data_IF_470281490287
#
_entry.id   IF_470281490287
#
_cell.length_a   1.000
_cell.length_b   1.000
_cell.length_c   1.000
_cell.angle_alpha   90.00
_cell.angle_beta   90.00
_cell.angle_gamma   90.00
#
_symmetry.space_group_name_H-M   'P 1'
#
loop_
_entity.id
_entity.type
_entity.pdbx_description
1 polymer ?
#
# COMPACT_ATOMS: atom_id res chain seq x y z
N UNK A 1 36.88 24.39 8.61
CA UNK A 1 35.02 23.56 8.82
C UNK A 1 35.66 22.93 9.93
N UNK A 2 34.25 22.66 10.79
CA UNK A 2 33.83 21.52 11.99
C UNK A 2 32.96 21.10 11.41
N UNK A 3 32.88 19.81 11.81
CA UNK A 3 31.90 18.29 12.06
C UNK A 3 30.61 18.89 11.66
N UNK A 4 30.09 19.46 12.72
CA UNK A 4 28.49 19.88 12.93
C UNK A 4 28.80 21.30 11.78
N UNK A 5 29.54 21.77 11.69
CA UNK A 5 29.12 22.99 9.73
C UNK A 5 29.10 22.40 9.06
N UNK A 6 30.33 21.16 8.50
CA UNK A 6 29.83 20.49 7.41
C UNK A 6 28.96 18.88 7.17
N UNK A 7 28.30 18.78 8.32
CA UNK A 7 27.31 17.83 8.63
C UNK A 7 26.15 18.79 7.82
N UNK A 8 26.02 19.80 8.59
CA UNK A 8 24.64 20.71 8.68
C UNK A 8 24.86 21.13 6.94
N UNK A 9 25.74 21.85 6.88
CA UNK A 9 26.09 22.25 5.16
C UNK A 9 25.40 21.15 4.16
N UNK A 10 25.65 19.52 4.30
CA UNK A 10 25.52 18.16 3.24
C UNK A 10 24.53 18.32 3.64
N UNK A 11 23.40 18.30 5.01
CA UNK A 11 21.82 18.26 4.80
C UNK A 11 21.20 19.07 4.59
N UNK A 12 21.95 20.70 4.40
CA UNK A 12 20.89 21.43 3.40
C UNK A 12 21.16 21.09 1.95
N UNK A 13 21.94 20.95 1.71
CA UNK A 13 22.69 20.63 0.28
C UNK A 13 21.77 19.00 -0.51
N UNK A 14 21.49 18.24 0.82
CA UNK A 14 20.63 16.99 0.34
C UNK A 14 19.50 17.86 0.21
N UNK A 15 18.67 18.39 1.05
CA UNK A 15 17.15 18.85 0.74
C UNK A 15 16.96 19.49 -0.28
N UNK A 16 17.65 20.73 -0.36
CA UNK A 16 17.72 21.50 -1.84
C UNK A 16 17.86 20.96 -2.92
N UNK A 17 18.54 19.70 -2.86
CA UNK A 17 18.63 18.73 -4.01
C UNK A 17 17.67 18.33 -4.66
N UNK A 18 16.67 17.88 -3.41
CA UNK A 18 15.01 16.74 -3.49
C UNK A 18 14.63 16.91 -4.12
N UNK A 19 13.68 16.31 -5.07
CA UNK A 19 12.58 16.70 -5.75
C UNK A 19 11.44 17.16 -4.95
N UNK A 20 10.46 17.59 -5.15
CA UNK A 20 9.31 18.09 -4.58
C UNK A 20 8.58 17.30 -3.66
N UNK A 21 8.48 15.95 -3.91
CA UNK A 21 7.86 14.82 -3.67
C UNK A 21 8.26 14.25 -2.80
N UNK A 22 9.56 14.32 -2.80
CA UNK A 22 10.71 13.66 -1.28
C UNK A 22 11.06 15.05 -0.37
N UNK A 23 11.02 16.03 -0.97
CA UNK A 23 10.56 17.16 0.08
C UNK A 23 9.41 17.34 0.93
N UNK A 24 8.26 16.71 0.41
CA UNK A 24 6.83 16.97 0.47
C UNK A 24 6.77 15.85 2.11
N UNK A 25 7.44 14.56 1.66
CA UNK A 25 7.74 13.28 2.75
C UNK A 25 8.35 14.09 4.00
N UNK A 26 9.36 14.58 3.62
CA UNK A 26 9.92 15.46 5.18
C UNK A 26 8.93 16.70 5.49
N UNK A 27 8.36 17.42 5.00
CA UNK A 27 8.13 18.61 5.67
C UNK A 27 6.54 17.44 5.99
N UNK A 28 5.77 17.05 5.72
CA UNK A 28 4.91 16.45 6.38
C UNK A 28 5.02 15.35 7.49
N UNK A 29 6.45 14.82 7.68
CA UNK A 29 6.69 13.96 8.54
C UNK A 29 6.02 12.28 8.39
N UNK A 30 6.27 12.05 7.11
CA UNK A 30 5.87 10.74 6.73
C UNK A 30 6.10 9.11 6.85
N UNK A 31 7.86 10.21 7.15
CA UNK A 31 8.53 8.64 7.02
C UNK A 31 9.68 9.54 7.71
N UNK A 32 10.46 8.31 8.73
CA UNK A 32 11.58 8.25 9.04
C UNK A 32 12.85 8.50 7.69
N UNK A 33 13.98 9.25 8.33
CA UNK A 33 14.94 9.16 7.17
C UNK A 33 16.27 8.48 7.91
N UNK A 34 16.68 7.61 7.24
CA UNK A 34 17.50 7.16 6.99
C UNK A 34 18.73 7.62 5.68
N UNK A 35 19.95 7.73 6.28
CA UNK A 35 21.03 8.05 5.33
C UNK A 35 22.17 7.05 5.12
N UNK A 36 22.65 6.39 4.19
CA UNK A 36 22.99 5.44 3.32
C UNK A 36 24.28 6.09 3.01
N UNK A 37 25.61 5.68 3.65
CA UNK A 37 27.07 6.40 3.08
C UNK A 37 26.93 8.19 3.21
N UNK A 38 26.56 8.60 3.75
CA UNK A 38 26.83 9.52 4.53
C UNK A 38 27.98 9.63 5.80
N UNK A 39 28.65 10.43 5.52
CA UNK A 39 29.72 10.04 6.94
C UNK A 39 30.92 11.25 6.63
N UNK A 40 31.31 11.68 7.92
CA UNK A 40 32.38 12.95 7.83
C UNK A 40 33.75 12.24 8.62
N UNK A 41 34.82 12.77 8.42
CA UNK A 41 36.44 12.24 8.34
C UNK A 41 36.66 13.17 8.80
N UNK A 42 37.31 12.92 10.04
CA UNK A 42 38.38 14.01 10.43
C UNK A 42 39.54 14.06 9.92
N UNK A 43 40.75 14.66 10.13
CA UNK A 43 41.98 14.68 9.71
C UNK A 43 42.99 13.66 10.11
N UNK A 44 42.30 13.48 11.67
CA UNK A 44 43.39 12.45 12.23
C UNK A 44 43.17 10.85 12.15
N UNK A 45 41.89 10.67 10.96
CA UNK A 45 41.64 9.57 11.15
C UNK A 45 40.20 8.82 11.15
N UNK A 46 39.57 10.18 12.35
CA UNK A 46 38.42 9.75 12.53
C UNK A 46 37.62 9.35 11.49
N UNK A 47 36.27 8.76 11.41
CA UNK A 47 35.38 8.39 10.88
C UNK A 47 33.85 7.90 11.33
N UNK A 48 33.03 8.76 11.69
CA UNK A 48 31.18 8.94 11.93
C UNK A 48 30.33 9.06 10.88
N UNK A 49 29.65 7.94 10.83
CA UNK A 49 28.32 7.47 10.02
C UNK A 49 27.35 8.64 10.64
N UNK A 50 26.74 9.05 10.13
CA UNK A 50 25.22 9.86 10.43
C UNK A 50 24.19 9.19 9.50
N UNK A 51 23.39 8.37 10.11
CA UNK A 51 22.38 7.35 9.58
C UNK A 51 21.07 7.71 9.68
N UNK A 52 20.99 8.78 10.77
CA UNK A 52 19.79 9.42 10.62
C UNK A 52 19.61 10.96 11.30
N UNK A 53 18.67 12.03 11.50
CA UNK A 53 19.19 13.06 12.51
C UNK A 53 19.44 13.31 13.86
N UNK A 54 19.29 12.14 14.52
CA UNK A 54 19.21 12.03 16.04
C UNK A 54 21.46 11.60 16.11
N UNK A 55 22.08 10.86 15.20
CA UNK A 55 23.38 10.83 14.78
C UNK A 55 23.79 12.12 14.92
N UNK A 56 23.42 12.92 13.77
CA UNK A 56 23.51 14.83 13.70
C UNK A 56 23.68 15.19 14.90
N UNK A 57 22.82 15.27 15.56
CA UNK A 57 22.55 16.02 17.28
C UNK A 57 23.69 15.80 17.59
N UNK A 58 24.01 13.90 18.06
CA UNK A 58 25.13 13.39 19.17
C UNK A 58 26.21 13.62 18.07
N UNK A 59 26.68 14.29 16.99
CA UNK A 59 27.93 14.26 16.74
C UNK A 59 29.30 15.20 17.17
N UNK A 60 30.16 14.77 17.33
CA UNK A 60 31.23 15.47 18.25
C UNK A 60 31.71 16.21 17.29
N UNK A 61 32.12 17.48 17.84
CA UNK A 61 32.99 18.58 16.66
C UNK A 61 34.66 19.04 16.47
N UNK A 62 34.96 18.36 15.13
CA UNK A 62 36.20 18.00 15.08
C UNK A 62 36.46 18.67 13.82
N UNK A 63 37.94 18.25 13.49
CA UNK A 63 38.68 19.13 12.37
C UNK A 63 38.62 18.01 11.20
N UNK A 64 37.83 18.52 10.08
CA UNK A 64 37.66 17.38 9.05
C UNK A 64 38.40 17.92 7.58
N UNK A 65 38.38 16.70 6.82
CA UNK A 65 38.58 16.57 5.52
C UNK A 65 37.72 16.63 4.67
N UNK A 66 38.00 18.00 3.78
CA UNK A 66 36.97 18.47 2.58
C UNK A 66 36.99 16.97 1.75
N UNK A 67 35.53 16.88 1.40
CA UNK A 67 34.83 16.15 0.29
C UNK A 67 34.20 16.47 -0.45
N UNK A 68 33.97 15.79 -1.84
CA UNK A 68 32.81 15.79 -2.58
C UNK A 68 32.22 14.68 -2.12
N UNK A 69 30.76 15.75 -2.25
CA UNK A 69 29.38 14.31 -1.66
C UNK A 69 28.91 14.19 -3.18
N UNK A 70 27.93 13.43 -3.01
CA UNK A 70 27.46 13.07 -4.77
C UNK A 70 25.79 12.29 -3.54
N UNK A 71 24.77 12.79 -4.18
CA UNK A 71 23.16 12.46 -4.03
C UNK A 71 23.23 10.79 -4.92
N UNK A 72 23.51 9.66 -4.58
CA UNK A 72 22.89 8.73 -5.66
C UNK A 72 21.84 8.51 -5.90
N UNK A 73 21.21 7.97 -5.09
CA UNK A 73 19.10 7.65 -4.91
C UNK A 73 18.81 7.93 -3.94
N UNK A 74 17.36 8.20 -4.00
CA UNK A 74 16.09 8.48 -2.68
C UNK A 74 15.48 6.87 -3.88
N UNK A 75 15.70 6.12 -1.97
CA UNK A 75 14.37 4.53 -2.08
C UNK A 75 13.18 5.07 -1.03
N UNK A 76 12.78 4.98 -1.96
CA UNK A 76 11.06 5.15 -1.46
C UNK A 76 10.30 4.00 -1.50
N UNK A 77 11.49 2.64 -1.62
CA UNK A 77 10.32 1.33 -1.57
C UNK A 77 9.57 1.00 -0.26
N UNK A 78 9.83 1.40 1.14
CA UNK A 78 9.51 0.98 1.93
C UNK A 78 9.01 2.39 3.01
N UNK A 79 8.22 3.33 1.71
CA UNK A 79 7.32 4.19 2.26
C UNK A 79 6.19 4.31 2.94
N UNK A 80 5.82 3.27 2.26
CA UNK A 80 4.44 2.41 3.16
C UNK A 80 4.80 1.93 4.99
N UNK A 81 6.11 1.63 4.84
CA UNK A 81 6.32 1.54 6.25
C UNK A 81 6.82 2.64 6.87
N UNK A 82 6.69 3.78 6.61
CA UNK A 82 7.25 4.91 7.15
C UNK A 82 8.80 5.20 7.14
N UNK A 83 9.35 4.19 5.94
CA UNK A 83 11.04 4.75 5.93
C UNK A 83 11.19 5.53 4.44
N UNK A 84 11.81 6.47 4.71
CA UNK A 84 12.69 7.07 3.08
C UNK A 84 14.59 7.09 3.51
N UNK A 85 15.20 6.19 2.70
CA UNK A 85 16.62 5.75 2.58
C UNK A 85 17.36 6.80 1.69
N UNK A 86 18.09 7.90 1.99
CA UNK A 86 18.93 8.74 0.91
C UNK A 86 20.17 8.04 0.77
N UNK A 87 20.87 7.50 -0.06
CA UNK A 87 21.85 7.01 -0.43
C UNK A 87 22.91 8.55 -1.22
N UNK A 88 24.06 8.18 -0.14
CA UNK A 88 25.09 9.31 -0.54
C UNK A 88 26.34 8.56 -1.07
N UNK A 89 27.05 9.13 -1.48
CA UNK A 89 28.70 8.79 -2.15
C UNK A 89 29.90 9.69 -1.64
N UNK A 90 30.25 9.59 -1.28
CA UNK A 90 31.75 10.64 -1.06
C UNK A 90 32.89 10.07 -1.53
N UNK A 91 33.76 11.41 -1.97
CA UNK A 91 35.60 11.24 -2.06
C UNK A 91 36.19 12.03 -2.01
N UNK A 92 37.66 12.35 -1.04
CA UNK A 92 38.32 13.61 -0.99
C UNK A 92 38.55 14.42 -2.52
N UNK A 93 38.62 15.21 -1.63
CA UNK A 93 38.17 16.79 -2.69
C UNK A 93 39.39 17.89 -2.41
N UNK A 94 40.06 19.03 -2.87
CA UNK A 94 40.49 19.98 -2.56
C UNK A 94 39.51 21.25 -1.51
N UNK A 95 38.49 20.88 -2.13
CA UNK A 95 37.43 21.89 -1.39
C UNK A 95 35.92 21.26 -1.55
N UNK A 96 34.97 21.69 -0.50
CA UNK A 96 33.95 21.40 -0.14
C UNK A 96 33.02 20.94 -1.64
N UNK A 97 31.94 20.12 -2.06
CA UNK A 97 31.33 20.38 -3.30
C UNK A 97 30.61 19.17 -2.85
N UNK A 98 29.26 19.47 -3.64
CA UNK A 98 27.59 18.29 -3.40
C UNK A 98 27.18 18.66 -4.87
N UNK A 99 27.17 16.98 -5.07
CA UNK A 99 26.22 16.76 -6.36
C UNK A 99 24.82 16.15 -6.56
N UNK A 100 23.53 16.95 -6.73
CA UNK A 100 22.35 16.50 -6.36
C UNK A 100 21.37 16.68 -7.56
N UNK A 101 22.05 16.93 -8.66
CA UNK A 101 21.50 17.00 -9.57
C UNK A 101 21.00 15.85 -10.97
N UNK A 102 21.71 14.65 -10.69
CA UNK A 102 21.61 13.53 -11.10
C UNK A 102 21.56 12.09 -10.26
N UNK A 103 20.58 12.02 -9.44
CA UNK A 103 20.20 10.73 -8.78
C UNK A 103 19.22 10.04 -9.22
N UNK A 104 18.81 9.02 -8.89
CA UNK A 104 17.56 8.18 -9.01
C UNK A 104 16.98 8.22 -7.70
N UNK A 105 15.14 7.84 -8.15
CA UNK A 105 14.20 7.67 -7.55
C UNK A 105 14.16 6.19 -7.38
N UNK A 106 13.96 6.02 -6.53
CA UNK A 106 13.11 4.45 -6.60
C UNK A 106 11.94 4.36 -5.42
N UNK A 107 11.18 4.42 -6.61
CA UNK A 107 9.55 4.70 -5.62
C UNK A 107 9.58 3.13 -5.27
N UNK A 108 8.27 3.02 -4.24
CA UNK A 108 7.82 1.87 -4.07
C UNK A 108 7.36 1.10 -5.50
N UNK A 109 7.39 0.07 -5.61
CA UNK A 109 7.75 -0.84 -6.56
C UNK A 109 6.30 -1.18 -6.62
N UNK A 110 5.69 -0.27 -7.23
CA UNK A 110 4.34 -0.93 -7.73
C UNK A 110 3.89 -2.37 -8.33
N UNK A 111 5.10 -3.35 -8.50
CA UNK A 111 5.18 -4.31 -8.61
C UNK A 111 3.72 -5.54 -8.35
N UNK A 112 3.00 -4.81 -7.67
CA UNK A 112 1.64 -5.87 -7.44
C UNK A 112 0.40 -4.97 -7.67
N UNK A 113 0.60 -3.84 -8.41
CA UNK A 113 -0.76 -2.70 -8.92
C UNK A 113 -0.58 -3.33 -10.26
N UNK A 114 -1.44 -3.59 -10.87
CA UNK A 114 -1.80 -4.51 -12.22
C UNK A 114 -2.49 -2.71 -13.05
N UNK A 115 -2.31 -3.33 -14.74
CA UNK A 115 -3.33 -1.55 -15.17
C UNK A 115 -4.81 -1.61 -14.76
N UNK A 116 -5.22 -2.89 -14.86
CA UNK A 116 -6.47 -2.99 -14.52
C UNK A 116 -7.17 -2.01 -12.81
N UNK A 117 -5.75 -2.07 -12.19
CA UNK A 117 -5.94 -1.70 -10.52
C UNK A 117 -5.39 0.34 -10.73
N UNK A 118 -4.48 0.23 -11.73
CA UNK A 118 -4.24 2.13 -11.79
C UNK A 118 -5.26 2.56 -12.41
N UNK A 119 -6.31 1.80 -14.02
CA UNK A 119 -7.14 2.60 -14.19
C UNK A 119 -8.58 2.92 -13.58
N UNK A 120 -8.91 1.74 -12.35
CA UNK A 120 -9.52 1.61 -11.51
C UNK A 120 -9.29 3.09 -10.33
N UNK A 121 -8.11 3.24 -10.18
CA UNK A 121 -7.63 4.64 -9.45
C UNK A 121 -8.13 5.73 -9.93
N UNK A 122 -7.56 5.84 -11.47
CA UNK A 122 -7.65 6.86 -11.47
C UNK A 122 -8.45 7.46 -12.06
N UNK A 123 -10.17 6.14 -12.30
CA UNK A 123 -11.29 6.87 -12.49
C UNK A 123 -11.99 7.10 -10.86
N UNK A 124 -11.68 6.80 -9.66
CA UNK A 124 -11.56 6.94 -8.68
C UNK A 124 -11.96 8.58 -8.22
N UNK A 125 -10.10 9.06 -8.35
CA UNK A 125 -9.85 10.16 -8.46
C UNK A 125 -10.11 11.00 -9.55
N UNK A 126 -10.73 10.44 -10.26
CA UNK A 126 -11.18 11.78 -11.69
C UNK A 126 -12.68 11.95 -10.92
N UNK A 127 -13.53 10.92 -10.33
CA UNK A 127 -14.50 11.99 -10.13
C UNK A 127 -14.57 13.13 -9.26
N UNK A 128 -15.53 13.74 -9.10
CA UNK A 128 -16.00 15.21 -8.72
C UNK A 128 -16.76 14.96 -7.49
N UNK A 129 -17.26 15.90 -6.77
CA UNK A 129 -17.78 15.66 -5.47
C UNK A 129 -19.44 15.09 -5.96
N UNK A 130 -19.90 15.58 -6.78
CA UNK A 130 -21.48 15.17 -7.14
C UNK A 130 -21.38 14.08 -7.86
N UNK A 131 -20.47 13.65 -8.69
CA UNK A 131 -20.79 12.36 -9.19
C UNK A 131 -20.02 10.66 -8.67
N UNK A 132 -19.47 11.35 -7.22
CA UNK A 132 -19.09 10.43 -6.14
C UNK A 132 -20.15 10.43 -5.26
N UNK A 133 -20.96 11.48 -4.67
CA UNK A 133 -22.16 11.20 -4.22
C UNK A 133 -22.78 10.52 -4.77
N UNK A 134 -23.19 10.35 -6.35
CA UNK A 134 -24.28 9.64 -7.02
C UNK A 134 -23.78 8.10 -6.77
N UNK A 135 -22.01 7.83 -7.36
CA UNK A 135 -21.77 6.61 -6.96
C UNK A 135 -21.60 5.79 -5.87
N UNK A 136 -21.62 6.77 -4.85
CA UNK A 136 -21.89 5.77 -3.45
C UNK A 136 -23.11 5.36 -3.08
N UNK A 137 -24.61 6.22 -3.63
CA UNK A 137 -25.52 6.09 -3.42
C UNK A 137 -26.21 5.16 -4.59
N UNK A 138 -25.69 4.66 -5.60
CA UNK A 138 -25.59 4.02 -6.32
C UNK A 138 -25.24 2.86 -5.77
N UNK A 139 -23.85 2.49 -5.49
CA UNK A 139 -23.04 1.53 -4.10
C UNK A 139 -23.71 1.06 -3.25
N UNK A 140 -24.75 1.85 -2.43
CA UNK A 140 -25.08 1.56 -1.14
C UNK A 140 -26.55 0.57 -1.17
N UNK A 141 -26.99 1.18 -2.48
CA UNK A 141 -28.43 0.80 -3.00
C UNK A 141 -28.13 -0.51 -3.45
N UNK A 142 -26.98 -1.34 -4.59
CA UNK A 142 -26.70 -2.18 -4.67
C UNK A 142 -26.08 -3.27 -3.85
N UNK A 143 -25.10 -2.47 -3.11
CA UNK A 143 -24.75 -3.96 -2.09
C UNK A 143 -25.51 -4.21 -0.99
N UNK A 144 -26.77 -3.67 -0.68
CA UNK A 144 -27.42 -4.07 0.15
C UNK A 144 -28.77 -4.70 -0.48
N UNK A 145 -28.87 -4.73 -1.79
CA UNK A 145 -29.67 -5.75 -2.62
C UNK A 145 -29.22 -7.43 -2.63
N UNK A 146 -27.91 -6.96 -2.80
CA UNK A 146 -27.29 -8.14 -2.47
C UNK A 146 -26.80 -8.98 -1.66
N UNK A 147 -26.71 -7.73 -0.65
CA UNK A 147 -26.53 -8.43 1.09
C UNK A 147 -28.02 -8.93 1.71
N UNK A 148 -29.14 -8.72 1.33
CA UNK A 148 -30.26 -9.07 1.73
C UNK A 148 -30.52 -10.36 0.48
N UNK A 149 -30.42 -10.90 -0.82
CA UNK A 149 -30.59 -11.61 -1.48
C UNK A 149 -29.64 -13.34 -0.47
N UNK A 150 -28.19 -12.59 -0.15
CA UNK A 150 -27.22 -13.24 0.14
C UNK A 150 -27.68 -13.67 1.77
N UNK A 151 -28.52 -13.15 2.26
CA UNK A 151 -28.90 -13.74 4.22
C UNK A 151 -30.41 -14.51 4.03
N UNK A 152 -31.09 -14.42 2.43
CA UNK A 152 -32.46 -15.08 2.43
C UNK A 152 -32.02 -16.03 3.57
N UNK A 153 -31.32 -17.45 2.80
CA UNK A 153 -31.22 -18.76 3.75
C UNK A 153 -30.29 -18.80 4.58
N UNK A 154 -29.56 -17.65 5.16
CA UNK A 154 -28.49 -17.68 6.01
C UNK A 154 -28.84 -16.97 7.44
N UNK A 155 -29.24 -17.91 8.69
CA UNK A 155 -28.89 -17.76 9.63
C UNK A 155 -28.30 -16.44 10.42
N UNK A 156 -28.47 -15.41 10.45
CA UNK A 156 -26.84 -13.98 11.06
C UNK A 156 -27.76 -13.95 11.59
N UNK A 157 -27.39 -13.62 13.23
CA UNK A 157 -28.16 -12.79 14.22
C UNK A 157 -27.76 -11.62 14.02
N UNK A 158 -26.80 -11.15 13.90
CA UNK A 158 -26.24 -9.75 13.85
C UNK A 158 -26.51 -9.12 12.73
N UNK A 159 -26.85 -7.54 13.32
CA UNK A 159 -27.41 -6.42 12.13
C UNK A 159 -25.58 -6.35 11.03
N UNK A 160 -26.01 -6.76 9.65
CA UNK A 160 -24.65 -6.73 8.94
C UNK A 160 -24.96 -4.94 7.91
N UNK A 161 -23.85 -4.29 8.31
CA UNK A 161 -24.02 -2.88 7.37
C UNK A 161 -23.10 -3.20 6.64
N UNK A 162 -22.82 -2.91 5.60
CA UNK A 162 -21.89 -2.48 4.35
C UNK A 162 -20.94 -0.60 4.33
N UNK A 163 -20.69 -0.63 3.89
CA UNK A 163 -20.43 1.17 3.22
C UNK A 163 -18.86 0.98 2.60
N UNK A 164 -18.95 1.72 1.48
CA UNK A 164 -17.03 1.98 1.05
C UNK A 164 -16.61 2.63 1.97
N UNK A 165 -15.09 2.20 2.20
CA UNK A 165 -14.56 3.07 2.56
C UNK A 165 -13.52 4.28 1.83
N UNK A 166 -14.15 5.79 1.94
CA UNK A 166 -13.51 6.75 1.24
C UNK A 166 -12.10 6.96 1.91
N UNK A 167 -12.07 6.31 2.91
CA UNK A 167 -10.69 7.06 3.56
C UNK A 167 -9.34 6.33 3.79
N UNK A 168 -9.86 5.43 2.75
CA UNK A 168 -8.90 3.90 2.59
C UNK A 168 -7.57 4.17 1.91
N UNK A 169 -5.86 3.93 1.95
CA UNK A 169 -4.74 3.46 0.95
C UNK A 169 -5.53 3.11 -0.05
N UNK A 170 -5.52 3.55 -1.53
CA UNK A 170 -6.15 3.07 -2.61
C UNK A 170 -5.29 2.13 -3.30
N UNK A 171 -3.71 2.31 -2.41
CA UNK A 171 -3.01 1.21 -3.22
C UNK A 171 -2.51 0.11 -2.46
N UNK A 172 -3.79 -0.06 -1.32
CA UNK A 172 -3.87 -1.65 -0.54
C UNK A 172 -5.16 -2.00 -0.82
N UNK A 173 -5.51 -2.77 -1.47
CA UNK A 173 -6.83 -3.45 -1.72
C UNK A 173 -6.87 -4.27 -0.44
N UNK A 174 -7.64 -4.06 0.82
CA UNK A 174 -8.05 -4.77 2.09
C UNK A 174 -9.62 -4.22 2.45
N UNK A 175 -10.21 -4.81 2.38
CA UNK A 175 -11.71 -4.46 3.21
C UNK A 175 -11.65 -4.38 4.51
N UNK A 176 -11.95 -3.96 5.37
CA UNK A 176 -12.02 -3.92 6.76
C UNK A 176 -13.09 -4.42 7.11
N UNK A 177 -13.47 -5.40 8.25
CA UNK A 177 -14.03 -5.86 9.04
C UNK A 177 -14.72 -5.73 10.73
N UNK A 178 -15.71 -5.07 10.86
CA UNK A 178 -15.42 -4.32 12.49
C UNK A 178 -17.03 -5.04 12.88
N UNK A 179 -16.34 -5.73 14.21
CA UNK A 179 -17.70 -6.49 15.04
C UNK A 179 -17.73 -5.43 15.86
N UNK A 180 -19.26 -4.55 16.37
CA UNK A 180 -19.48 -4.42 17.74
C UNK A 180 -20.09 -5.29 18.68
N UNK A 181 -20.15 -5.46 19.93
CA UNK A 181 -20.78 -5.79 21.15
C UNK A 181 -21.61 -7.37 20.91
N UNK A 182 -21.20 -8.03 20.23
CA UNK A 182 -21.66 -8.81 19.56
C UNK A 182 -23.08 -8.89 18.36
N UNK A 183 -23.37 -7.86 18.62
CA UNK A 183 -24.89 -7.33 17.60
C UNK A 183 -24.55 -6.78 16.37
N UNK A 184 -23.85 -6.50 15.97
CA UNK A 184 -23.44 -5.67 14.60
C UNK A 184 -22.28 -5.96 14.11
N UNK A 185 -21.96 -6.29 12.59
CA UNK A 185 -21.10 -6.16 12.15
C UNK A 185 -21.14 -5.15 10.89
N UNK A 186 -19.61 -4.40 10.52
CA UNK A 186 -19.74 -3.53 9.82
C UNK A 186 -18.81 -4.06 8.53
N UNK A 187 -19.37 -4.00 7.46
CA UNK A 187 -17.81 -4.33 6.70
C UNK A 187 -17.51 -2.83 5.69
N UNK A 188 -16.33 -2.63 5.56
CA UNK A 188 -15.83 -1.20 5.25
C UNK A 188 -15.21 -2.03 3.76
N UNK A 189 -15.64 -1.71 2.09
CA UNK A 189 -14.90 -1.78 1.19
C UNK A 189 -14.42 -1.08 0.36
N UNK A 190 -13.02 -1.83 -0.31
CA UNK A 190 -12.26 -0.90 -0.66
C UNK A 190 -12.95 0.10 -2.20
N UNK A 191 -12.93 1.17 -2.64
CA UNK A 191 -12.94 1.98 -3.63
C UNK A 191 -13.28 1.66 -4.88
N UNK A 192 -12.52 0.51 -5.20
CA UNK A 192 -11.99 0.28 -6.28
C UNK A 192 -12.90 -0.93 -6.91
N UNK A 193 -13.92 -1.60 -5.47
CA UNK A 193 -14.69 -2.23 -6.02
C UNK A 193 -15.81 -1.53 -6.61
N UNK A 194 -16.28 0.05 -6.27
CA UNK A 194 -17.22 0.56 -6.92
C UNK A 194 -17.42 0.11 -8.39
N UNK A 195 -16.24 -0.03 -9.12
CA UNK A 195 -16.49 -0.56 -10.31
C UNK A 195 -16.50 -1.77 -10.92
N UNK A 196 -17.07 -2.78 -9.78
CA UNK A 196 -17.37 -4.38 -10.01
C UNK A 196 -18.83 -4.55 -10.23
N UNK A 197 -18.63 -5.49 -10.94
CA UNK A 197 -20.33 -5.78 -11.25
C UNK A 197 -21.08 -6.80 -10.26
N UNK A 198 -21.97 -6.87 -9.69
CA UNK A 198 -22.77 -7.47 -8.92
C UNK A 198 -22.52 -8.73 -8.58
N UNK A 199 -22.12 -9.72 -9.19
CA UNK A 199 -21.23 -11.06 -9.16
C UNK A 199 -20.41 -10.98 -8.59
N UNK A 200 -19.47 -10.16 -8.36
CA UNK A 200 -18.00 -9.31 -7.97
C UNK A 200 -18.51 -9.31 -6.83
N UNK A 201 -19.78 -8.54 -6.24
CA UNK A 201 -19.51 -7.63 -5.37
C UNK A 201 -20.14 -8.91 -3.97
N UNK A 202 -21.35 -9.94 -4.72
CA UNK A 202 -22.35 -10.97 -4.31
C UNK A 202 -20.78 -11.93 -3.60
N UNK A 203 -20.16 -11.84 -4.36
CA UNK A 203 -18.81 -12.44 -4.23
C UNK A 203 -18.01 -12.02 -2.87
N UNK A 204 -17.58 -10.73 -2.84
CA UNK A 204 -16.85 -10.21 -1.88
C UNK A 204 -17.86 -10.13 -0.38
N UNK A 205 -18.95 -10.10 -0.49
CA UNK A 205 -19.68 -10.13 0.44
C UNK A 205 -19.89 -11.73 0.99
N UNK A 206 -19.78 -12.76 0.32
CA UNK A 206 -19.93 -13.87 0.73
C UNK A 206 -18.38 -14.25 1.25
N UNK A 207 -17.33 -14.08 0.97
CA UNK A 207 -16.10 -14.62 1.53
C UNK A 207 -15.79 -13.43 3.07
N UNK A 208 -16.20 -12.06 2.80
CA UNK A 208 -16.14 -11.77 4.00
C UNK A 208 -17.01 -11.72 5.21
N UNK A 209 -18.34 -12.34 5.11
CA UNK A 209 -19.41 -12.85 5.95
C UNK A 209 -19.14 -14.35 6.09
N UNK A 210 -18.38 -15.00 5.50
CA UNK A 210 -17.53 -16.65 5.18
C UNK A 210 -16.87 -16.86 6.71
N UNK A 211 -16.38 -15.85 7.07
CA UNK A 211 -15.31 -15.54 8.05
C UNK A 211 -16.31 -15.68 9.69
N UNK A 212 -17.97 -15.26 9.72
CA UNK A 212 -17.58 -15.86 10.58
C UNK A 212 -19.10 -16.78 10.28
N UNK A 213 -19.54 -16.91 9.61
CA UNK A 213 -20.49 -18.33 8.78
C UNK A 213 -20.14 -19.49 7.68
N UNK A 214 -19.70 -19.83 8.29
CA UNK A 214 -18.78 -20.81 6.96
C UNK A 214 -19.95 -21.44 6.12
N UNK A 215 -21.42 -21.60 6.27
CA UNK A 215 -22.18 -22.00 5.39
C UNK A 215 -22.41 -21.26 4.48
N UNK A 216 -22.20 -19.70 4.48
CA UNK A 216 -21.99 -18.57 3.26
C UNK A 216 -21.04 -19.01 2.48
N UNK A 217 -19.90 -19.46 2.72
CA UNK A 217 -18.98 -19.42 1.89
C UNK A 217 -19.72 -20.95 0.96
N UNK A 218 -20.27 -22.15 1.84
CA UNK A 218 -20.82 -23.13 0.65
C UNK A 218 -22.08 -22.91 -0.07
N UNK A 219 -22.50 -22.04 0.27
CA UNK A 219 -24.07 -21.02 -0.78
C UNK A 219 -23.04 -20.00 -1.53
N UNK A 220 -22.09 -19.64 -1.25
CA UNK A 220 -21.92 -18.76 -1.95
C UNK A 220 -20.56 -18.82 -2.97
N UNK A 221 -20.05 -20.36 -3.18
CA UNK A 221 -18.60 -20.28 -3.34
C UNK A 221 -18.75 -19.66 -4.85
N UNK A 222 -19.39 -20.02 -5.60
CA UNK A 222 -19.22 -19.61 -7.30
C UNK A 222 -18.81 -18.50 -7.51
N UNK A 223 -19.92 -17.42 -6.65
CA UNK A 223 -19.40 -16.38 -6.50
C UNK A 223 -17.91 -15.18 -6.25
N UNK A 224 -17.91 -16.33 -5.03
CA UNK A 224 -16.52 -15.72 -4.40
C UNK A 224 -15.59 -16.20 -5.52
N UNK A 225 -15.48 -17.31 -6.36
CA UNK A 225 -14.94 -17.15 -7.49
C UNK A 225 -14.38 -16.64 -8.42
N UNK A 226 -15.51 -15.63 -9.00
CA UNK A 226 -15.47 -14.48 -9.47
C UNK A 226 -14.63 -13.22 -8.79
N UNK A 227 -14.97 -12.91 -7.49
CA UNK A 227 -13.94 -12.43 -6.64
C UNK A 227 -12.93 -12.55 -6.44
N UNK A 228 -12.46 -13.67 -6.45
CA UNK A 228 -10.97 -14.06 -6.46
C UNK A 228 -10.44 -14.00 -7.58
N UNK A 229 -11.05 -14.19 -9.04
CA UNK A 229 -10.31 -13.85 -10.29
C UNK A 229 -10.22 -12.56 -10.58
N UNK A 230 -11.06 -11.35 -10.01
CA UNK A 230 -11.21 -9.79 -10.17
C UNK A 230 -9.80 -9.57 -8.98
N UNK A 231 -10.00 -9.95 -7.62
CA UNK A 231 -8.78 -9.53 -7.11
C UNK A 231 -7.27 -9.89 -7.38
N UNK A 232 -7.35 -10.81 -8.24
CA UNK A 232 -6.13 -11.49 -8.87
C UNK A 232 -5.85 -10.43 -9.88
N UNK A 233 -6.39 -10.18 -10.56
CA UNK A 233 -6.22 -9.31 -11.80
C UNK A 233 -6.22 -7.59 -11.50
N UNK A 234 -6.86 -7.80 -9.54
CA UNK A 234 -6.06 -5.89 -9.57
C UNK A 234 -4.57 -6.11 -8.67
N UNK A 235 -4.38 -7.65 -8.27
CA UNK A 235 -3.17 -7.56 -7.47
C UNK A 235 -2.19 -8.37 -7.89
N UNK A 236 -2.35 -9.29 -8.69
CA UNK A 236 -1.61 -10.58 -9.35
C UNK A 236 -1.64 -11.42 -8.10
N UNK A 237 -1.84 -11.57 -6.66
CA UNK A 237 -1.82 -12.17 -5.61
C UNK A 237 -3.12 -13.27 -6.20
N UNK A 238 -2.88 -14.98 -5.39
CA UNK A 238 -3.84 -15.83 -5.32
C UNK A 238 -4.38 -15.63 -3.98
N UNK A 239 -5.64 -15.56 -4.21
CA UNK A 239 -6.45 -15.47 -2.95
C UNK A 239 -6.00 -17.02 -2.19
N UNK A 240 -5.83 -17.21 -0.98
CA UNK A 240 -5.95 -18.66 -0.19
C UNK A 240 -6.97 -18.72 0.28
N UNK A 241 -8.52 -18.51 -0.27
CA UNK A 241 -9.83 -18.99 0.30
C UNK A 241 -10.04 -19.88 -1.02
N UNK A 242 -9.26 -20.10 -2.48
CA UNK A 242 -9.36 -20.73 -3.58
C UNK A 242 -8.73 -22.11 -2.94
N UNK A 243 -8.12 -22.58 -2.30
CA UNK A 243 -8.04 -24.12 -1.82
C UNK A 243 -9.71 -24.74 -0.79
N UNK A 244 -10.11 -23.62 0.21
CA UNK A 244 -11.66 -24.15 0.91
C UNK A 244 -12.83 -24.30 -0.35
N UNK A 245 -12.50 -23.20 -1.44
CA UNK A 245 -13.98 -23.43 -2.49
C UNK A 245 -13.36 -24.68 -3.08
N UNK A 246 -11.85 -25.24 -3.65
CA UNK A 246 -11.85 -26.23 -4.72
C UNK A 246 -11.98 -27.53 -3.63
N UNK A 247 -11.81 -27.65 -2.30
CA UNK A 247 -12.88 -28.51 -1.44
C UNK A 247 -14.26 -28.81 -1.56
N UNK A 248 -14.81 -27.44 -1.31
CA UNK A 248 -16.22 -27.20 -1.92
C UNK A 248 -16.54 -28.10 -3.07
N UNK A 249 -16.13 -27.45 -3.91
CA UNK A 249 -16.38 -27.68 -5.63
C UNK A 249 -16.46 -29.15 -5.50
N UNK A 250 -15.35 -30.11 -5.45
CA UNK A 250 -15.18 -31.46 -5.15
C UNK A 250 -16.12 -32.16 -4.68
N UNK A 251 -16.72 -31.37 -3.26
CA UNK A 251 -17.62 -32.18 -2.63
C UNK A 251 -18.76 -32.29 -3.82
N UNK A 252 -19.04 -31.67 -4.32
CA UNK A 252 -20.83 -31.24 -5.37
C UNK A 252 -20.43 -31.73 -6.70
N UNK A 253 -19.17 -32.05 -6.87
CA UNK A 253 -18.53 -32.18 -8.78
C UNK A 253 -18.71 -31.72 -9.52
N UNK A 254 -18.68 -29.70 -9.10
CA UNK A 254 -18.42 -29.03 -10.01
C UNK A 254 -17.92 -28.60 -10.73
N UNK A 255 -17.35 -29.28 -11.55
CA UNK A 255 -16.77 -29.66 -12.64
C UNK A 255 -16.10 -27.98 -13.24
N UNK A 256 -17.31 -27.45 -13.20
CA UNK A 256 -17.16 -25.15 -14.28
C UNK A 256 -16.35 -24.18 -13.43
N UNK A 257 -16.74 -24.89 -11.96
CA UNK A 257 -16.48 -24.04 -10.70
C UNK A 257 -14.50 -24.35 -10.56
N UNK A 258 -14.46 -25.86 -10.93
CA UNK A 258 -12.56 -26.33 -10.86
C UNK A 258 -11.72 -26.30 -11.74
N UNK A 259 -12.95 -26.09 -13.21
CA UNK A 259 -11.76 -25.45 -14.20
C UNK A 259 -11.25 -23.77 -14.17
N UNK A 260 -12.34 -23.37 -13.34
CA UNK A 260 -12.00 -21.80 -12.97
C UNK A 260 -11.11 -21.56 -12.08
N UNK A 261 -11.39 -22.19 -11.05
CA UNK A 261 -10.13 -21.83 -9.99
C UNK A 261 -8.87 -22.55 -10.83
N UNK A 262 -8.57 -23.46 -11.43
CA UNK A 262 -7.18 -23.71 -12.45
C UNK A 262 -6.88 -22.75 -13.36
N UNK A 263 -7.86 -21.96 -13.99
CA UNK A 263 -7.52 -20.89 -14.81
C UNK A 263 -6.68 -19.65 -13.64
N UNK A 264 -7.49 -19.35 -12.56
CA UNK A 264 -7.20 -18.22 -11.61
C UNK A 264 -5.62 -19.02 -10.99
N UNK A 265 -5.83 -20.25 -10.60
CA UNK A 265 -4.37 -20.79 -10.14
C UNK A 265 -3.05 -20.63 -10.92
N UNK A 266 -3.03 -20.96 -12.49
CA UNK A 266 -2.20 -20.80 -13.87
C UNK A 266 -2.19 -19.81 -14.71
N UNK A 267 -2.49 -18.74 -14.70
CA UNK A 267 -2.83 -17.35 -15.28
C UNK A 267 -1.35 -16.45 -14.19
#
# INVERSE_FOLDING_TARGET
MKSKELAQKILYDIYKNLDEFSKDIIRGDLAEIEFKGFYIKGKNGEKVYIRNLEDFKNLEDFEVEMRKYKLKSINLKNLDDGLMIINLSSRVSKNYKFEGNNYSIVYPSNNNTTIELKERMLKWMELNDEELDEKIIEFDTKINNILEDLLENINIKEEISVYVDVFMDINKIENFVEKYDDDKIIIWIHPVFLFSNDDVLRGLLAYELSKFKSKVLEIGYRDVIKYCKELKKLTNKKPKILEKIKNIANKYGDTDSLNLINEIENE
#
